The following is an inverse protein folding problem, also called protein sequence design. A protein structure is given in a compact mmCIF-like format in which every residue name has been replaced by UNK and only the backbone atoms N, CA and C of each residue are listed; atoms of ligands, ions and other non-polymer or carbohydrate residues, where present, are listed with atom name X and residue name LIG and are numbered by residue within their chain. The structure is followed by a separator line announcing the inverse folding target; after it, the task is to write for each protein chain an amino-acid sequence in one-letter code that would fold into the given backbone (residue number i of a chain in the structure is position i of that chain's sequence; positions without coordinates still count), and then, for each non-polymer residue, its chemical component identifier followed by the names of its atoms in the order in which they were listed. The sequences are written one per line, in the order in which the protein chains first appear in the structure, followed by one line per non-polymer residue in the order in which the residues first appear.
data_IF_880248268621
#
_entry.id   IF_880248268621
#
_cell.length_a   1.000
_cell.length_b   1.000
_cell.length_c   1.000
_cell.angle_alpha   90.00
_cell.angle_beta   90.00
_cell.angle_gamma   90.00
#
_symmetry.space_group_name_H-M   'P 1'
#
loop_
_entity.id
_entity.type
_entity.pdbx_description
1 polymer ?
#
# COMPACT_ATOMS: atom_id res chain seq x y z
N UNK A 1 36.67 48.78 6.68
CA UNK A 1 37.33 47.86 7.18
C UNK A 1 36.75 46.44 6.90
N UNK A 2 37.79 45.72 6.30
CA UNK A 2 37.39 44.54 5.74
C UNK A 2 36.72 43.16 6.90
N UNK A 3 35.68 42.87 6.98
CA UNK A 3 35.28 41.85 7.69
C UNK A 3 35.37 40.42 7.74
N UNK A 4 36.91 39.74 8.35
CA UNK A 4 37.55 38.41 8.18
C UNK A 4 36.06 37.20 8.75
N UNK A 5 35.66 36.93 7.92
CA UNK A 5 34.62 35.54 8.18
C UNK A 5 35.75 34.53 9.00
N UNK A 6 34.95 33.86 9.82
CA UNK A 6 35.47 33.22 10.95
C UNK A 6 35.69 31.79 9.38
N UNK A 7 36.77 31.09 9.92
CA UNK A 7 37.04 29.84 9.19
C UNK A 7 36.24 28.47 9.34
N UNK A 8 36.20 26.74 8.74
CA UNK A 8 35.33 26.34 9.41
C UNK A 8 36.16 25.23 10.55
N UNK A 9 35.59 25.21 11.72
CA UNK A 9 35.59 24.89 13.16
C UNK A 9 36.30 22.82 12.41
N UNK A 10 37.12 22.65 12.24
CA UNK A 10 37.51 21.28 12.49
C UNK A 10 36.43 20.41 13.94
N UNK A 11 36.70 19.08 13.07
CA UNK A 11 35.44 18.47 12.77
C UNK A 11 36.39 17.62 14.38
N UNK A 12 35.40 17.00 15.35
CA UNK A 12 35.92 15.56 16.10
C UNK A 12 36.50 14.99 15.84
N UNK A 13 37.42 14.40 16.06
CA UNK A 13 38.10 12.97 15.45
C UNK A 13 37.19 11.71 16.46
N UNK A 14 36.36 10.94 15.56
CA UNK A 14 35.62 9.76 15.97
C UNK A 14 36.84 9.04 16.29
N UNK A 15 36.83 7.90 18.19
CA UNK A 15 37.30 7.21 18.14
C UNK A 15 36.77 5.73 17.60
N UNK A 16 37.94 5.43 16.86
CA UNK A 16 37.83 3.58 16.26
C UNK A 16 37.26 2.91 17.29
N UNK A 17 36.28 2.41 17.48
CA UNK A 17 35.86 1.39 17.98
C UNK A 17 36.31 0.20 17.51
N UNK A 18 37.41 -0.49 17.50
CA UNK A 18 37.36 -1.57 16.85
C UNK A 18 37.42 -2.62 18.48
N UNK A 19 36.66 -3.39 17.71
CA UNK A 19 36.20 -4.66 19.11
C UNK A 19 35.23 -5.77 17.88
N UNK A 20 36.15 -7.04 18.64
CA UNK A 20 35.72 -7.84 17.18
C UNK A 20 33.92 -8.13 18.06
N UNK A 21 33.10 -8.28 16.86
CA UNK A 21 32.09 -8.77 17.14
C UNK A 21 31.93 -10.09 17.90
N UNK A 22 31.65 -10.88 19.06
CA UNK A 22 31.30 -12.44 19.33
C UNK A 22 30.63 -13.15 18.23
N UNK A 23 31.54 -14.25 17.70
CA UNK A 23 30.76 -15.06 17.04
C UNK A 23 29.29 -15.89 17.58
N UNK A 24 28.38 -15.44 16.72
CA UNK A 24 27.16 -15.93 17.23
C UNK A 24 26.72 -17.74 16.79
N UNK A 25 27.01 -17.99 18.23
CA UNK A 25 27.31 -19.78 17.99
C UNK A 25 25.78 -20.03 17.30
N UNK A 26 26.33 -20.96 16.40
CA UNK A 26 25.20 -21.75 15.86
C UNK A 26 23.85 -22.49 16.28
N UNK A 27 22.66 -22.40 16.51
CA UNK A 27 22.21 -23.49 17.26
C UNK A 27 22.19 -24.51 16.70
N UNK A 28 22.61 -25.73 17.28
CA UNK A 28 22.19 -27.35 16.58
C UNK A 28 20.79 -27.66 16.28
N UNK A 29 21.03 -28.18 14.78
CA UNK A 29 19.57 -28.29 14.11
C UNK A 29 19.53 -29.37 14.19
N UNK A 30 20.27 -30.20 14.90
CA UNK A 30 20.23 -32.01 14.68
C UNK A 30 19.20 -32.41 15.75
N UNK A 31 17.85 -32.06 15.62
CA UNK A 31 16.62 -32.76 16.60
C UNK A 31 15.34 -32.32 16.07
N UNK A 32 14.81 -32.03 14.43
CA UNK A 32 13.61 -31.91 14.03
C UNK A 32 13.56 -33.23 12.95
N UNK A 33 13.48 -34.21 13.68
CA UNK A 33 12.56 -34.86 12.73
C UNK A 33 11.36 -35.08 12.09
N UNK A 34 11.69 -35.42 10.82
CA UNK A 34 10.41 -35.38 10.39
C UNK A 34 8.80 -35.28 10.46
N UNK A 35 7.92 -34.77 11.36
CA UNK A 35 6.71 -35.00 11.65
C UNK A 35 5.93 -35.05 10.58
N UNK A 36 5.73 -35.56 9.98
CA UNK A 36 4.52 -36.47 8.53
C UNK A 36 3.37 -36.00 9.12
N UNK A 37 3.37 -34.18 9.59
CA UNK A 37 2.19 -34.25 9.04
C UNK A 37 1.48 -33.94 8.04
N UNK A 38 0.65 -34.83 7.70
CA UNK A 38 -0.45 -34.53 6.75
C UNK A 38 -1.37 -33.68 6.90
N UNK A 39 -1.03 -32.31 6.73
CA UNK A 39 -1.61 -31.13 6.75
C UNK A 39 -2.53 -31.05 5.56
N UNK A 40 -3.78 -31.60 5.56
CA UNK A 40 -4.87 -31.27 5.19
C UNK A 40 -4.85 -30.04 5.54
N UNK A 41 -5.37 -28.85 4.28
CA UNK A 41 -5.54 -27.29 3.86
C UNK A 41 -6.55 -27.01 4.99
N UNK A 42 -7.21 -27.73 6.06
CA UNK A 42 -8.43 -27.63 7.41
C UNK A 42 -8.05 -26.02 7.58
N UNK A 43 -8.17 -25.35 6.65
CA UNK A 43 -8.07 -23.40 6.96
C UNK A 43 -8.71 -23.78 8.07
N UNK A 44 -8.39 -22.52 9.13
CA UNK A 44 -8.75 -22.67 10.41
C UNK A 44 -10.20 -21.46 10.59
N UNK A 45 -10.55 -21.34 9.40
CA UNK A 45 -12.01 -20.32 9.52
C UNK A 45 -13.01 -20.81 8.41
N UNK A 46 -13.37 -21.97 8.89
CA UNK A 46 -14.62 -22.76 7.83
C UNK A 46 -15.98 -22.67 8.55
N UNK A 47 -15.80 -21.82 9.48
CA UNK A 47 -17.63 -20.86 9.87
C UNK A 47 -17.58 -19.72 9.53
N UNK A 48 -18.07 -19.73 8.64
CA UNK A 48 -18.57 -18.08 8.17
C UNK A 48 -19.63 -17.29 9.42
N UNK A 49 -20.44 -17.82 10.67
CA UNK A 49 -21.32 -17.40 11.74
C UNK A 49 -20.56 -17.17 12.50
N UNK A 50 -19.54 -17.29 13.33
CA UNK A 50 -18.89 -16.61 14.32
C UNK A 50 -17.87 -15.62 14.07
N UNK A 51 -18.30 -14.31 14.14
CA UNK A 51 -17.11 -13.38 14.16
C UNK A 51 -17.07 -13.25 15.94
N UNK A 52 -16.84 -13.94 16.56
CA UNK A 52 -16.45 -13.48 17.91
C UNK A 52 -15.19 -14.79 18.24
N UNK A 53 -15.07 -15.30 17.23
CA UNK A 53 -14.35 -16.38 17.67
C UNK A 53 -12.84 -15.94 17.74
N UNK A 54 -11.36 -16.49 19.29
CA UNK A 54 -10.88 -15.68 19.34
C UNK A 54 -9.29 -15.80 18.55
N UNK A 55 -9.54 -16.99 17.68
CA UNK A 55 -8.56 -17.29 16.62
C UNK A 55 -8.90 -15.76 15.80
N UNK A 56 -9.79 -15.35 15.55
CA UNK A 56 -10.56 -14.06 14.57
C UNK A 56 -9.53 -12.99 14.89
N UNK A 57 -9.84 -12.72 16.17
CA UNK A 57 -9.16 -11.38 17.11
C UNK A 57 -7.75 -11.87 16.94
N UNK A 58 -7.22 -12.65 17.80
CA UNK A 58 -6.00 -12.68 17.56
C UNK A 58 -5.27 -12.32 15.78
N UNK A 59 -6.19 -13.15 14.76
CA UNK A 59 -5.47 -12.79 13.58
C UNK A 59 -5.62 -11.43 13.43
N UNK A 60 -6.76 -10.75 13.59
CA UNK A 60 -7.12 -9.39 13.07
C UNK A 60 -5.15 -8.46 14.21
N UNK A 61 -5.61 -9.06 15.78
CA UNK A 61 -4.29 -7.84 16.12
C UNK A 61 -2.68 -8.46 15.28
N UNK A 62 -2.46 -9.40 15.08
CA UNK A 62 -1.21 -10.25 14.31
C UNK A 62 -0.87 -9.29 13.28
N UNK A 63 -2.53 -9.30 12.35
CA UNK A 63 -2.09 -8.47 10.88
C UNK A 63 -2.08 -6.92 11.42
N UNK A 64 -2.63 -6.18 12.46
CA UNK A 64 -2.36 -5.12 12.77
C UNK A 64 -0.86 -4.55 13.46
N UNK A 65 -0.17 -5.78 13.99
CA UNK A 65 1.19 -5.30 14.26
C UNK A 65 1.92 -5.70 13.16
N UNK A 66 1.68 -6.11 11.94
CA UNK A 66 2.51 -6.79 10.99
C UNK A 66 2.82 -8.27 11.35
N UNK A 67 2.73 -8.75 12.36
CA UNK A 67 2.93 -10.12 12.09
C UNK A 67 2.49 -11.24 11.44
N UNK A 68 0.96 -10.71 11.19
CA UNK A 68 0.57 -12.18 10.46
C UNK A 68 1.43 -12.64 9.35
N UNK A 69 1.74 -13.93 8.92
CA UNK A 69 2.09 -14.38 7.94
C UNK A 69 1.22 -13.90 6.66
N UNK A 70 1.81 -14.06 5.96
CA UNK A 70 1.57 -13.93 4.52
C UNK A 70 0.46 -15.17 3.77
N UNK A 71 0.41 -15.97 4.19
CA UNK A 71 -0.65 -17.64 3.57
C UNK A 71 -1.77 -17.43 4.37
N UNK A 72 -1.17 -16.59 5.55
CA UNK A 72 -2.76 -16.67 6.77
C UNK A 72 -3.60 -15.32 6.53
N UNK A 73 -3.02 -14.50 5.35
CA UNK A 73 -3.84 -13.01 5.23
C UNK A 73 -5.12 -13.10 4.10
N UNK A 74 -4.43 -13.81 3.40
CA UNK A 74 -6.12 -14.16 2.48
C UNK A 74 -7.26 -14.93 3.23
N UNK A 75 -6.75 -15.74 3.81
CA UNK A 75 -8.31 -16.41 5.27
C UNK A 75 -8.77 -15.03 5.73
N UNK A 76 -7.99 -14.22 6.54
CA UNK A 76 -8.25 -13.10 7.21
C UNK A 76 -9.38 -12.05 5.85
N UNK A 77 -8.78 -11.63 4.81
CA UNK A 77 -9.34 -10.79 3.88
C UNK A 77 -10.79 -11.90 3.58
N UNK A 78 -10.48 -13.14 3.30
CA UNK A 78 -12.17 -13.60 2.86
C UNK A 78 -12.69 -13.35 3.62
N UNK A 79 -12.43 -13.39 5.19
CA UNK A 79 -13.49 -13.65 6.28
C UNK A 79 -14.06 -12.14 6.47
N UNK A 80 -12.78 -10.84 6.54
CA UNK A 80 -13.48 -9.77 6.04
C UNK A 80 -14.51 -8.80 4.91
N UNK A 81 -14.35 -9.69 3.89
CA UNK A 81 -15.31 -9.53 2.80
C UNK A 81 -16.34 -9.62 2.86
N UNK A 82 -16.52 -11.06 3.61
CA UNK A 82 -17.98 -11.47 4.00
C UNK A 82 -18.37 -10.91 5.69
N UNK A 83 -17.58 -10.67 6.38
CA UNK A 83 -18.04 -10.11 7.92
C UNK A 83 -18.30 -8.42 8.17
N UNK A 84 -18.99 -7.93 8.00
CA UNK A 84 -18.91 -6.61 8.21
C UNK A 84 -19.04 -5.13 9.63
N UNK A 85 -18.72 -6.64 10.53
CA UNK A 85 -18.54 -6.68 11.64
C UNK A 85 -17.23 -6.40 12.10
N UNK A 86 -16.37 -7.77 11.75
CA UNK A 86 -14.84 -7.94 11.83
C UNK A 86 -14.57 -6.36 10.98
N UNK A 87 -15.22 -5.98 9.51
CA UNK A 87 -14.44 -4.96 9.31
C UNK A 87 -14.10 -3.54 9.91
N UNK A 88 -15.51 -3.01 10.24
CA UNK A 88 -15.98 -2.37 11.12
C UNK A 88 -14.83 -2.62 12.64
N UNK A 89 -14.24 -3.31 13.11
CA UNK A 89 -13.75 -3.48 14.40
C UNK A 89 -12.15 -3.51 13.73
N UNK A 90 -11.88 -3.76 12.68
CA UNK A 90 -10.41 -3.33 11.87
C UNK A 90 -10.44 -2.07 11.49
N UNK A 91 -11.62 -1.30 11.33
CA UNK A 91 -11.36 0.00 11.20
C UNK A 91 -11.08 0.49 12.65
N UNK A 92 -11.76 0.67 13.47
CA UNK A 92 -11.97 1.05 14.33
C UNK A 92 -10.36 0.99 15.12
N UNK A 93 -10.42 -0.09 14.89
CA UNK A 93 -8.66 -0.03 15.53
C UNK A 93 -7.86 -0.09 14.92
N UNK A 94 -7.89 0.28 13.28
CA UNK A 94 -6.77 1.26 12.56
C UNK A 94 -6.90 2.73 12.55
N UNK A 95 -8.12 3.43 13.48
CA UNK A 95 -8.64 4.47 13.34
C UNK A 95 -7.61 4.87 14.42
N UNK A 96 -7.93 4.41 15.73
CA UNK A 96 -7.56 4.91 16.90
C UNK A 96 -5.77 4.44 16.81
N UNK A 97 -4.90 3.59 15.90
CA UNK A 97 -4.10 3.73 15.49
C UNK A 97 -3.44 4.73 14.86
N UNK A 98 -4.40 5.39 14.48
CA UNK A 98 -3.67 6.81 13.35
C UNK A 98 -4.03 7.64 13.99
N UNK A 99 -5.14 7.59 16.05
CA UNK A 99 -5.23 9.19 16.96
C UNK A 99 -3.63 8.86 17.42
N UNK A 100 -3.01 7.24 17.82
CA UNK A 100 -2.55 7.18 18.76
C UNK A 100 -0.88 7.72 18.19
N UNK A 101 -0.38 7.86 17.00
CA UNK A 101 0.46 7.93 16.52
C UNK A 101 0.58 9.68 16.18
N UNK A 102 -0.66 10.62 16.40
CA UNK A 102 -0.15 11.68 16.43
C UNK A 102 0.68 12.60 17.13
N UNK A 103 1.16 11.99 18.38
CA UNK A 103 1.72 13.01 19.37
C UNK A 103 3.01 13.13 18.89
N UNK A 104 3.41 14.59 18.67
CA UNK A 104 4.31 15.64 17.78
C UNK A 104 5.41 14.97 18.65
N UNK A 105 5.79 13.74 18.01
CA UNK A 105 7.39 13.60 18.22
C UNK A 105 8.42 14.64 17.76
N UNK A 106 8.61 15.59 18.92
CA UNK A 106 10.02 16.56 19.24
C UNK A 106 10.77 16.05 18.18
N UNK A 107 11.53 16.48 16.81
CA UNK A 107 12.67 16.18 16.34
C UNK A 107 14.08 16.57 17.18
N UNK A 108 14.39 15.59 17.60
CA UNK A 108 15.76 15.52 18.43
C UNK A 108 16.10 16.77 17.78
N UNK A 109 17.38 17.94 18.54
CA UNK A 109 17.45 19.02 17.96
C UNK A 109 19.33 18.77 17.18
N UNK A 110 19.71 17.59 17.04
CA UNK A 110 20.83 16.62 16.94
C UNK A 110 20.61 16.01 15.39
N UNK A 111 19.15 16.37 14.78
CA UNK A 111 18.83 15.80 13.97
C UNK A 111 18.96 17.65 13.10
N UNK A 112 19.89 17.85 12.22
CA UNK A 112 20.09 18.56 11.50
C UNK A 112 19.14 19.21 9.78
N UNK A 113 19.39 19.92 9.37
CA UNK A 113 18.50 19.97 8.19
C UNK A 113 19.12 18.75 6.85
N UNK A 114 20.94 18.84 6.95
CA UNK A 114 21.20 17.78 6.57
C UNK A 114 21.15 16.55 6.31
N UNK A 115 20.42 15.99 7.55
CA UNK A 115 19.75 14.78 7.89
C UNK A 115 18.43 14.86 7.26
N UNK A 116 17.51 15.83 7.20
CA UNK A 116 16.46 15.76 6.41
C UNK A 116 16.82 15.65 4.88
N UNK A 117 17.59 16.47 4.55
CA UNK A 117 18.22 16.74 3.10
C UNK A 117 18.24 15.38 2.94
N UNK A 118 19.64 14.46 2.97
CA UNK A 118 19.82 13.15 2.68
C UNK A 118 18.86 12.27 3.17
N UNK A 119 17.93 12.26 3.81
CA UNK A 119 16.22 11.57 4.18
C UNK A 119 15.38 11.68 2.59
N UNK A 120 15.09 13.09 2.47
CA UNK A 120 14.37 13.16 1.37
C UNK A 120 15.16 12.52 -0.16
N UNK A 121 16.48 12.42 -0.36
CA UNK A 121 16.97 12.20 -1.19
C UNK A 121 17.60 10.59 -1.07
N UNK A 122 17.37 10.18 -0.12
CA UNK A 122 17.19 8.65 0.00
C UNK A 122 15.79 8.04 -0.56
N UNK A 123 14.92 8.72 0.33
CA UNK A 123 13.37 8.57 0.14
C UNK A 123 13.01 8.96 -1.52
N UNK A 124 13.30 10.16 -2.03
CA UNK A 124 12.95 10.37 -3.50
C UNK A 124 13.93 9.15 -4.80
N UNK A 125 15.21 8.35 -4.30
CA UNK A 125 15.57 7.31 -4.85
C UNK A 125 15.11 6.07 -4.76
N UNK A 126 14.15 5.78 -3.65
CA UNK A 126 13.66 4.89 -3.19
C UNK A 126 11.82 4.82 -3.52
N UNK A 127 11.32 5.54 -3.74
CA UNK A 127 10.16 6.02 -4.00
C UNK A 127 10.11 5.96 -5.31
N UNK A 128 11.15 6.02 -6.39
CA UNK A 128 10.92 5.76 -7.50
C UNK A 128 10.28 4.40 -7.70
N UNK A 129 9.57 3.97 -7.18
CA UNK A 129 8.38 2.74 -7.59
C UNK A 129 7.66 3.40 -8.64
N UNK A 130 8.05 3.81 -9.70
CA UNK A 130 7.27 4.45 -10.45
C UNK A 130 5.55 3.98 -10.55
N UNK A 131 4.89 4.49 -9.51
CA UNK A 131 3.36 4.16 -9.78
C UNK A 131 2.39 4.49 -10.73
N UNK A 132 3.43 5.89 -11.43
CA UNK A 132 2.77 6.49 -12.25
C UNK A 132 3.10 5.44 -13.93
N UNK A 133 4.03 4.25 -13.99
CA UNK A 133 4.35 3.94 -15.03
C UNK A 133 3.52 2.55 -14.66
N UNK A 134 3.30 1.84 -13.38
CA UNK A 134 3.04 0.90 -12.83
C UNK A 134 0.96 1.24 -13.48
N UNK A 135 0.73 2.73 -12.99
CA UNK A 135 -0.52 3.06 -13.38
C UNK A 135 -0.84 3.40 -14.79
N UNK A 136 -0.03 3.06 -15.61
CA UNK A 136 0.22 2.94 -17.37
C UNK A 136 -0.58 1.51 -17.67
N UNK A 137 -2.09 2.36 -18.17
CA UNK A 137 -2.91 1.24 -18.30
C UNK A 137 -2.36 0.12 -19.61
N UNK A 138 -2.26 -1.12 -19.01
CA UNK A 138 -1.99 -2.19 -19.46
C UNK A 138 -2.26 -2.39 -21.20
N UNK A 139 -2.85 -1.29 -22.04
CA UNK A 139 -2.92 -1.44 -23.65
C UNK A 139 -1.86 -0.02 -23.75
N UNK A 140 -1.47 0.78 -23.08
CA UNK A 140 -0.29 1.65 -23.59
C UNK A 140 0.60 1.63 -23.70
N UNK A 141 1.13 0.05 -23.24
CA UNK A 141 2.44 -0.80 -23.20
C UNK A 141 2.29 -0.99 -24.41
N UNK A 142 2.35 -0.65 -25.63
CA UNK A 142 3.47 -0.68 -26.89
C UNK A 142 4.79 -1.12 -27.19
N UNK A 143 4.51 -2.37 -25.91
CA UNK A 143 5.42 -3.27 -26.75
C UNK A 143 5.35 -3.63 -27.97
N UNK A 144 6.58 -3.93 -28.72
CA UNK A 144 6.76 -4.75 -29.87
C UNK A 144 6.03 -5.90 -29.72
N UNK A 145 5.09 -6.17 -30.35
CA UNK A 145 4.60 -7.42 -30.61
C UNK A 145 4.75 -8.65 -31.59
N UNK A 146 5.87 -9.20 -31.22
CA UNK A 146 6.46 -9.62 -32.26
C UNK A 146 5.76 -10.88 -32.87
N UNK A 147 5.89 -10.70 -34.17
CA UNK A 147 4.87 -11.63 -35.44
C UNK A 147 4.75 -12.78 -34.86
N UNK A 148 5.46 -13.83 -33.47
CA UNK A 148 5.30 -15.39 -33.11
C UNK A 148 4.56 -14.87 -31.96
N UNK A 149 4.47 -13.97 -30.97
CA UNK A 149 3.54 -13.90 -29.83
C UNK A 149 2.05 -13.13 -30.50
N UNK A 150 2.00 -12.77 -31.22
CA UNK A 150 0.67 -12.29 -32.39
C UNK A 150 -0.36 -13.49 -32.66
N UNK A 151 0.67 -14.45 -33.64
CA UNK A 151 0.40 -15.99 -33.99
C UNK A 151 -0.41 -16.71 -32.74
N UNK A 152 0.78 -17.42 -31.71
CA UNK A 152 0.35 -17.69 -30.76
C UNK A 152 -0.98 -17.48 -29.88
N UNK A 153 -1.24 -15.90 -29.71
CA UNK A 153 -2.22 -15.54 -28.68
C UNK A 153 -3.81 -15.78 -29.76
N UNK A 154 -3.60 -15.71 -31.61
CA UNK A 154 -4.75 -15.60 -32.09
C UNK A 154 -4.62 -17.42 -32.46
N UNK A 155 -4.20 -18.50 -32.35
CA UNK A 155 -4.31 -20.20 -32.21
C UNK A 155 -5.03 -20.33 -30.99
N UNK A 156 -4.50 -19.60 -29.54
CA UNK A 156 -5.24 -19.68 -28.45
C UNK A 156 -6.38 -19.66 -28.53
N UNK A 157 -6.79 -18.45 -28.73
CA UNK A 157 -8.05 -17.96 -28.70
C UNK A 157 -9.01 -18.66 -29.97
N UNK A 158 -8.51 -19.21 -30.90
CA UNK A 158 -9.26 -19.86 -32.06
C UNK A 158 -9.29 -21.10 -31.28
N UNK A 159 -8.59 -21.83 -30.82
CA UNK A 159 -8.56 -23.05 -29.83
C UNK A 159 -9.74 -22.76 -28.75
N UNK A 160 -9.76 -21.80 -27.80
CA UNK A 160 -10.51 -21.45 -26.74
C UNK A 160 -11.93 -21.91 -27.51
N UNK A 161 -11.84 -20.45 -28.54
CA UNK A 161 -13.79 -20.45 -29.10
C UNK A 161 -13.94 -22.16 -29.55
N UNK A 162 -13.32 -22.81 -30.09
CA UNK A 162 -13.87 -24.51 -30.62
C UNK A 162 -14.24 -25.19 -29.59
N UNK A 163 -13.19 -25.06 -28.41
CA UNK A 163 -13.63 -25.65 -26.97
C UNK A 163 -14.54 -25.03 -26.18
N UNK A 164 -14.88 -24.43 -26.27
CA UNK A 164 -16.23 -23.11 -25.55
C UNK A 164 -17.60 -23.80 -25.89
N UNK A 165 -18.11 -24.86 -25.03
CA UNK A 165 -19.58 -25.64 -25.44
C UNK A 165 -20.40 -25.13 -25.64
N UNK A 166 -21.33 -24.94 -27.32
CA UNK A 166 -21.97 -23.92 -27.84
C UNK A 166 -23.77 -24.22 -26.38
N UNK A 167 -23.23 -25.18 -25.73
CA UNK A 167 -24.22 -25.65 -24.62
C UNK A 167 -24.47 -24.24 -23.35
N UNK A 168 -23.47 -23.58 -23.63
CA UNK A 168 -23.59 -22.57 -22.53
C UNK A 168 -25.44 -21.62 -22.53
N UNK A 169 -26.15 -22.37 -22.04
CA UNK A 169 -27.21 -21.59 -21.89
C UNK A 169 -27.41 -19.69 -21.40
N UNK A 170 -27.92 -19.53 -22.00
CA UNK A 170 -27.58 -17.87 -21.69
C UNK A 170 -28.45 -17.74 -20.23
N UNK A 171 -27.90 -17.98 -19.12
CA UNK A 171 -28.37 -17.90 -17.80
C UNK A 171 -29.08 -16.29 -17.66
N UNK A 172 -30.45 -16.12 -17.05
CA UNK A 172 -30.66 -14.43 -16.61
C UNK A 172 -29.59 -13.98 -16.88
N UNK A 173 -29.59 -12.62 -17.17
CA UNK A 173 -28.27 -11.74 -17.68
C UNK A 173 -28.71 -11.29 -15.95
N UNK A 174 -27.10 -11.78 -15.87
CA UNK A 174 -26.87 -10.37 -14.54
C UNK A 174 -26.46 -9.35 -14.89
N UNK A 175 -26.91 -7.92 -14.76
CA UNK A 175 -26.92 -6.67 -15.81
C UNK A 175 -25.47 -6.74 -14.30
N UNK A 176 -24.36 -6.54 -15.30
CA UNK A 176 -23.11 -6.05 -15.11
C UNK A 176 -23.30 -4.41 -14.93
N UNK A 177 -23.33 -4.08 -13.48
CA UNK A 177 -23.66 -2.48 -13.48
C UNK A 177 -21.99 -2.09 -13.81
N UNK A 178 -22.11 -1.85 -15.12
CA UNK A 178 -20.94 -0.47 -15.96
C UNK A 178 -20.98 0.56 -15.24
N UNK A 179 -20.04 0.88 -14.34
CA UNK A 179 -20.32 1.66 -13.96
C UNK A 179 -21.35 2.75 -13.88
N UNK A 180 -22.05 3.37 -14.09
CA UNK A 180 -22.40 4.86 -15.15
C UNK A 180 -21.78 5.73 -13.98
N UNK A 181 -21.30 6.35 -14.84
CA UNK A 181 -20.55 7.78 -13.83
C UNK A 181 -21.71 8.67 -13.01
N UNK A 182 -21.61 8.35 -11.69
CA UNK A 182 -22.74 8.53 -10.89
C UNK A 182 -21.95 10.25 -10.92
N UNK A 183 -22.27 11.22 -11.59
CA UNK A 183 -22.03 12.96 -11.75
C UNK A 183 -22.58 13.15 -10.31
N UNK A 184 -21.93 13.25 -9.16
CA UNK A 184 -22.38 14.02 -7.84
C UNK A 184 -22.05 15.52 -8.00
N UNK A 185 -23.23 15.63 -8.30
CA UNK A 185 -23.92 17.18 -7.86
C UNK A 185 -23.71 17.72 -6.66
N UNK A 186 -22.80 17.98 -6.69
CA UNK A 186 -21.96 18.90 -5.25
C UNK A 186 -22.89 19.79 -5.03
N UNK A 187 -23.77 20.30 -3.64
CA UNK A 187 -25.12 21.09 -4.27
C UNK A 187 -24.39 22.37 -3.76
N UNK A 188 -24.31 23.61 -4.31
CA UNK A 188 -23.08 24.24 -4.70
C UNK A 188 -22.95 24.80 -3.00
N UNK A 189 -21.84 24.70 -3.03
CA UNK A 189 -21.04 25.06 -1.02
C UNK A 189 -21.46 26.68 -1.20
N UNK A 190 -22.45 26.93 -0.58
CA UNK A 190 -22.38 28.36 -0.20
C UNK A 190 -21.33 28.79 0.28
N UNK A 191 -20.58 29.61 -0.58
CA UNK A 191 -19.26 30.33 -1.13
C UNK A 191 -18.94 30.33 0.80
N UNK A 192 -18.59 29.58 1.31
CA UNK A 192 -17.50 29.77 3.01
C UNK A 192 -16.28 30.82 2.23
N UNK A 193 -16.28 31.57 3.29
CA UNK A 193 -15.40 32.82 3.40
C UNK A 193 -14.12 32.73 2.28
N UNK A 194 -13.92 33.88 1.07
CA UNK A 194 -12.95 34.20 0.78
C UNK A 194 -11.43 33.97 1.22
N UNK A 195 -11.58 32.47 1.39
CA UNK A 195 -9.92 32.21 1.53
C UNK A 195 -9.66 31.03 2.94
N UNK A 196 -10.76 30.12 3.05
CA UNK A 196 -10.21 28.87 3.63
C UNK A 196 -10.64 27.71 2.91
N UNK A 197 -10.11 27.57 2.42
CA UNK A 197 -10.31 26.15 1.33
C UNK A 197 -9.90 24.82 2.29
N UNK A 198 -11.06 24.25 2.63
CA UNK A 198 -11.07 23.03 3.19
C UNK A 198 -10.66 21.88 2.34
N UNK A 199 -10.02 21.13 2.46
CA UNK A 199 -9.68 19.63 1.61
C UNK A 199 -10.99 18.95 1.75
N UNK A 200 -12.02 18.51 0.97
CA UNK A 200 -12.90 17.74 0.53
C UNK A 200 -12.24 16.58 0.16
N UNK A 201 -11.23 15.22 1.46
CA UNK A 201 -11.61 13.71 0.85
C UNK A 201 -12.41 12.82 0.32
N UNK A 202 -12.94 12.20 -0.62
CA UNK A 202 -13.75 11.16 -1.07
C UNK A 202 -12.66 9.79 -1.04
N UNK A 203 -12.84 9.23 0.02
CA UNK A 203 -12.96 7.65 0.15
C UNK A 203 -13.51 6.47 -0.63
N UNK A 204 -12.94 6.54 -2.19
CA UNK A 204 -13.75 5.52 -2.24
C UNK A 204 -12.40 4.29 -2.24
N UNK A 205 -13.01 3.13 -1.87
CA UNK A 205 -12.43 1.84 -1.55
C UNK A 205 -11.92 1.48 -2.96
N UNK A 206 -10.74 1.58 -2.92
CA UNK A 206 -9.69 1.23 -4.22
C UNK A 206 -9.10 2.38 -4.90
N UNK A 207 -9.52 3.55 -4.92
CA UNK A 207 -9.23 5.02 -5.96
C UNK A 207 -8.59 5.85 -4.80
N UNK A 208 -7.71 6.35 -4.95
CA UNK A 208 -6.62 7.19 -3.77
C UNK A 208 -6.46 8.65 -5.66
N UNK A 209 -7.42 8.98 -5.13
CA UNK A 209 -7.18 10.37 -6.36
C UNK A 209 -6.02 11.41 -4.82
N UNK A 210 -5.02 11.97 -5.54
CA UNK A 210 -3.95 13.18 -4.77
C UNK A 210 -4.81 14.00 -5.93
N UNK A 211 -5.29 15.12 -4.94
CA UNK A 211 -5.47 16.31 -5.88
C UNK A 211 -3.93 16.74 -6.39
N UNK A 212 -4.11 17.19 -7.53
CA UNK A 212 -2.68 18.06 -7.56
C UNK A 212 -3.27 19.51 -6.94
N UNK A 213 -2.00 19.70 -6.53
CA UNK A 213 -1.75 21.17 -5.74
C UNK A 213 -1.65 22.23 -7.22
N UNK A 214 -3.04 23.07 -7.71
CA UNK A 214 -2.53 23.89 -8.78
C UNK A 214 -1.31 25.06 -8.57
N UNK A 215 0.03 24.77 -8.21
CA UNK A 215 0.17 25.79 -8.16
C UNK A 215 0.10 27.62 -8.36
N UNK A 216 -0.61 28.45 -7.74
CA UNK A 216 -1.27 29.44 -8.50
C UNK A 216 0.16 30.59 -8.35
N UNK A 217 0.13 30.97 -9.47
CA UNK A 217 1.18 31.98 -9.83
C UNK A 217 1.26 32.55 -8.98
N UNK A 218 2.44 32.94 -8.43
CA UNK A 218 2.90 33.86 -7.67
C UNK A 218 2.36 35.42 -7.91
N UNK A 219 1.76 36.06 -7.67
CA UNK A 219 1.78 37.69 -8.28
C UNK A 219 2.58 38.84 -8.03
N UNK A 220 3.20 38.67 -9.17
CA UNK A 220 4.19 39.61 -9.17
C UNK A 220 4.90 39.61 -10.42
N UNK A 221 5.09 38.58 -11.71
CA UNK A 221 6.05 38.46 -12.49
C UNK A 221 4.62 39.18 -13.85
N UNK A 222 4.21 40.17 -13.55
CA UNK A 222 4.40 41.02 -14.99
C UNK A 222 5.13 41.70 -15.60
N UNK A 223 5.25 41.00 -17.07
CA UNK A 223 6.41 41.36 -17.93
C UNK A 223 6.18 42.72 -18.15
#
# INVERSE_FOLDING_TARGET
MPQRHPGPRPLPHEPAVAGPWPAAASPDLRGLSCVDRSMSPESPFTSPSDCRDPVMEEALNLYVDGELPLDQQAALFGHLAACPACRRTLDSVLSFRRWSRQEPLGVPPALDDAFFKRLAEHKARHTRIDRAADRRPLWQAQAPVTLRAGLTIAIVVFLLGLFVPSNLHPGPARSVVIGEEELVELPAVAASEPGRVEPLYVFYPGLTIEASKTEEPAPGESL
#
